data_IF_325891575849
#
_entry.id   IF_325891575849
#
_cell.length_a   1.000
_cell.length_b   1.000
_cell.length_c   1.000
_cell.angle_alpha   90.00
_cell.angle_beta   90.00
_cell.angle_gamma   90.00
#
_symmetry.space_group_name_H-M   'P 1'
#
loop_
_entity.id
_entity.type
_entity.pdbx_description
1 polymer ?
#
# COMPACT_ATOMS: atom_id res chain seq x y z
N UNK A 1 50.34 14.07 23.27
CA UNK A 1 50.61 13.28 23.75
C UNK A 1 50.89 12.73 21.78
N UNK A 2 52.27 12.68 21.24
CA UNK A 2 52.32 11.36 20.16
C UNK A 2 51.58 11.72 18.62
N UNK A 3 52.32 12.34 17.96
CA UNK A 3 53.15 11.45 16.48
C UNK A 3 52.70 11.04 15.54
N UNK A 4 52.74 11.72 14.60
CA UNK A 4 53.44 11.64 13.48
C UNK A 4 53.56 10.49 12.24
N UNK A 5 53.24 10.54 11.48
CA UNK A 5 54.40 9.80 10.21
C UNK A 5 53.63 10.62 9.00
N UNK A 6 54.56 10.91 7.82
CA UNK A 6 54.35 11.71 6.83
C UNK A 6 55.52 10.59 5.81
N UNK A 7 55.16 10.55 4.67
CA UNK A 7 55.94 9.51 4.12
C UNK A 7 56.06 10.68 2.37
N UNK A 8 57.45 11.52 2.21
CA UNK A 8 57.21 11.87 0.88
C UNK A 8 58.63 10.75 -0.04
N UNK A 9 58.53 10.31 -0.92
CA UNK A 9 59.63 10.20 -2.07
C UNK A 9 58.95 10.54 -3.61
N UNK A 10 59.52 11.80 -3.82
CA UNK A 10 60.75 12.30 -4.79
C UNK A 10 60.66 11.50 -6.41
N UNK A 11 60.88 12.63 -7.41
CA UNK A 11 60.48 12.64 -8.17
C UNK A 11 61.70 12.59 -8.99
N UNK A 12 62.44 12.08 -9.84
CA UNK A 12 63.25 11.53 -10.97
C UNK A 12 62.79 11.59 -12.52
N UNK A 13 63.17 13.08 -13.55
CA UNK A 13 63.26 13.33 -14.59
C UNK A 13 64.59 12.46 -14.88
N UNK A 14 64.58 11.82 -16.23
CA UNK A 14 65.64 11.55 -17.23
C UNK A 14 65.30 11.56 -18.43
N UNK A 15 66.50 12.63 -19.43
CA UNK A 15 66.19 12.42 -20.49
C UNK A 15 67.30 12.35 -20.77
N UNK A 16 67.66 11.34 -22.59
CA UNK A 16 68.64 11.42 -23.11
C UNK A 16 68.79 10.30 -24.07
N UNK A 17 68.85 10.49 -25.43
CA UNK A 17 69.09 10.41 -26.96
C UNK A 17 70.23 8.75 -27.08
N UNK A 18 69.63 8.32 -28.16
CA UNK A 18 70.14 7.71 -29.51
C UNK A 18 69.57 7.04 -30.49
N UNK A 19 70.75 8.01 -31.46
CA UNK A 19 70.50 7.48 -32.82
C UNK A 19 70.42 6.08 -33.03
N UNK A 20 69.95 5.36 -33.79
CA UNK A 20 70.38 4.50 -35.27
C UNK A 20 69.47 4.35 -36.22
N UNK A 21 70.23 4.58 -37.57
CA UNK A 21 69.58 4.16 -38.95
C UNK A 21 69.58 2.72 -39.13
N UNK A 22 68.84 2.53 -40.08
CA UNK A 22 68.63 1.21 -41.30
C UNK A 22 67.68 -0.47 -40.95
N UNK A 23 67.28 -1.03 -41.61
CA UNK A 23 67.32 -1.10 -43.44
C UNK A 23 65.88 -1.14 -43.53
N UNK A 24 65.28 -0.73 -44.72
CA UNK A 24 64.05 -1.42 -45.28
C UNK A 24 64.15 -2.52 -46.07
N UNK A 25 63.04 -3.68 -45.78
CA UNK A 25 63.07 -4.87 -46.03
C UNK A 25 61.44 -4.87 -46.93
N UNK A 26 61.64 -5.24 -48.30
CA UNK A 26 60.52 -5.26 -49.39
C UNK A 26 59.67 -6.41 -49.12
N UNK A 27 58.43 -6.67 -49.00
CA UNK A 27 57.92 -7.80 -48.98
C UNK A 27 56.54 -7.87 -49.99
N UNK A 28 57.59 -9.16 -51.08
CA UNK A 28 57.03 -9.09 -52.64
C UNK A 28 57.26 -11.05 -52.21
N UNK A 29 55.91 -11.44 -52.22
CA UNK A 29 55.42 -12.96 -52.72
C UNK A 29 54.16 -13.14 -52.66
N UNK A 30 53.55 -13.00 -54.02
CA UNK A 30 53.69 -14.32 -54.85
C UNK A 30 52.23 -15.14 -54.86
N UNK A 31 51.21 -15.16 -55.79
CA UNK A 31 49.93 -15.79 -55.63
C UNK A 31 50.09 -16.93 -55.89
N UNK A 32 49.62 -17.90 -54.95
CA UNK A 32 49.50 -19.40 -56.07
C UNK A 32 47.70 -20.22 -55.66
N UNK A 33 48.03 -20.45 -56.75
CA UNK A 33 46.66 -21.13 -57.16
C UNK A 33 46.48 -22.79 -57.09
N UNK A 34 45.28 -23.02 -56.19
CA UNK A 34 44.97 -24.20 -55.68
C UNK A 34 43.46 -24.77 -56.29
N UNK A 35 42.77 -25.72 -56.72
CA UNK A 35 41.90 -25.70 -56.85
C UNK A 35 41.41 -26.75 -55.66
N UNK A 36 40.38 -27.07 -55.50
CA UNK A 36 39.35 -27.70 -55.04
C UNK A 36 39.39 -28.80 -54.05
N UNK A 37 38.21 -29.04 -53.53
CA UNK A 37 36.74 -29.26 -53.62
C UNK A 37 36.12 -29.16 -51.88
N UNK A 38 34.61 -28.73 -51.87
CA UNK A 38 33.59 -28.72 -50.89
C UNK A 38 33.26 -29.31 -49.69
N UNK A 39 33.12 -28.32 -48.51
CA UNK A 39 32.51 -28.35 -47.55
C UNK A 39 30.93 -27.56 -47.76
N UNK A 40 29.86 -28.12 -47.70
CA UNK A 40 28.55 -27.39 -47.77
C UNK A 40 28.15 -27.31 -46.15
N UNK A 41 28.63 -26.12 -45.82
CA UNK A 41 28.10 -25.19 -44.55
C UNK A 41 26.56 -24.82 -45.57
N UNK A 42 25.42 -24.69 -45.19
CA UNK A 42 24.58 -24.14 -44.98
C UNK A 42 24.66 -23.05 -44.56
N UNK A 43 25.27 -21.79 -44.87
CA UNK A 43 25.11 -20.40 -44.38
C UNK A 43 23.73 -19.94 -45.03
N UNK A 44 22.58 -20.54 -43.94
CA UNK A 44 21.33 -19.47 -44.38
C UNK A 44 21.51 -18.11 -44.06
N UNK A 45 21.39 -17.50 -45.25
CA UNK A 45 21.49 -15.95 -45.66
C UNK A 45 20.07 -15.75 -44.55
N UNK A 46 20.28 -15.18 -43.31
CA UNK A 46 19.25 -14.53 -42.74
C UNK A 46 19.17 -12.80 -43.53
N UNK A 47 17.92 -13.70 -44.81
CA UNK A 47 17.81 -12.06 -45.32
C UNK A 47 17.41 -11.39 -43.84
N UNK A 48 18.15 -10.19 -43.41
CA UNK A 48 17.81 -9.22 -42.81
C UNK A 48 16.72 -8.67 -43.86
N UNK A 49 15.60 -8.38 -43.62
CA UNK A 49 14.56 -7.85 -44.70
C UNK A 49 14.47 -6.82 -43.78
N UNK A 50 15.06 -5.67 -44.91
CA UNK A 50 14.90 -4.18 -44.44
C UNK A 50 14.10 -3.69 -44.09
N UNK A 51 14.06 -3.77 -42.21
CA UNK A 51 12.94 -3.21 -41.57
C UNK A 51 11.89 -2.10 -42.32
N UNK A 52 11.10 -2.24 -42.99
CA UNK A 52 10.20 -0.77 -43.33
C UNK A 52 10.30 0.23 -42.19
N UNK A 53 10.71 1.56 -42.08
CA UNK A 53 10.26 2.07 -41.08
C UNK A 53 8.91 2.26 -40.58
N UNK A 54 8.10 2.23 -41.75
CA UNK A 54 6.59 2.71 -41.36
C UNK A 54 5.79 1.71 -40.79
N UNK A 55 6.64 0.50 -41.12
CA UNK A 55 5.97 -0.85 -40.11
C UNK A 55 5.67 -0.74 -38.32
N UNK A 56 6.93 -0.30 -37.97
CA UNK A 56 6.49 -0.06 -36.69
C UNK A 56 6.27 1.14 -36.07
N UNK A 57 5.97 2.08 -36.67
CA UNK A 57 5.17 3.29 -36.33
C UNK A 57 3.85 3.25 -36.31
N UNK A 58 2.70 2.44 -36.83
CA UNK A 58 1.91 1.80 -37.40
C UNK A 58 1.24 0.92 -36.11
N UNK A 59 2.10 0.36 -34.76
CA UNK A 59 2.32 -0.33 -33.94
C UNK A 59 2.42 0.86 -32.68
N UNK A 60 2.25 2.17 -32.87
CA UNK A 60 3.02 3.08 -31.62
C UNK A 60 2.01 3.96 -31.14
N UNK A 61 2.25 3.92 -29.82
CA UNK A 61 1.12 4.83 -29.01
C UNK A 61 1.56 6.04 -28.46
N UNK A 62 0.78 6.86 -28.90
CA UNK A 62 1.40 8.53 -28.36
C UNK A 62 0.32 8.47 -27.07
N UNK A 63 0.92 9.37 -26.54
CA UNK A 63 0.61 10.05 -25.35
C UNK A 63 -0.67 9.88 -25.60
N UNK A 64 -1.80 11.04 -26.05
CA UNK A 64 -2.87 11.24 -26.31
C UNK A 64 -4.14 9.81 -26.62
N UNK A 65 -3.19 9.04 -27.01
CA UNK A 65 -4.15 7.58 -27.54
C UNK A 65 -4.34 6.85 -25.81
N UNK A 66 -2.78 6.99 -25.54
CA UNK A 66 -3.01 6.43 -23.90
C UNK A 66 -4.03 7.34 -22.96
N UNK A 67 -3.85 8.41 -22.58
CA UNK A 67 -5.00 9.01 -22.29
C UNK A 67 -6.23 8.96 -22.69
N UNK A 68 -7.10 8.72 -23.67
CA UNK A 68 -7.87 7.97 -24.14
C UNK A 68 -8.52 6.91 -23.44
N UNK A 69 -7.25 5.86 -23.73
CA UNK A 69 -7.48 4.33 -23.63
C UNK A 69 -7.27 4.16 -21.78
N UNK A 70 -6.70 4.85 -20.97
CA UNK A 70 -6.27 4.51 -19.44
C UNK A 70 -7.19 3.89 -19.29
N UNK A 71 -8.89 4.52 -18.80
CA UNK A 71 -9.50 3.61 -18.03
C UNK A 71 -10.42 2.34 -18.64
N UNK A 72 -9.93 1.97 -20.01
CA UNK A 72 -10.65 1.15 -20.67
C UNK A 72 -10.55 -0.32 -20.24
N UNK A 73 -11.06 -1.29 -20.72
CA UNK A 73 -10.84 -2.75 -19.38
C UNK A 73 -10.30 -3.60 -20.55
N UNK A 74 -10.02 -3.34 -21.74
CA UNK A 74 -9.18 -3.71 -22.76
C UNK A 74 -8.04 -3.05 -22.59
N UNK A 75 -7.47 -2.19 -21.89
CA UNK A 75 -6.07 -1.41 -22.41
C UNK A 75 -5.01 -2.42 -22.07
N UNK A 76 -5.18 -2.83 -20.74
CA UNK A 76 -3.66 -4.07 -20.51
C UNK A 76 -3.41 -4.68 -21.54
N UNK A 77 -4.74 -5.66 -22.17
CA UNK A 77 -4.42 -6.34 -23.51
C UNK A 77 -3.67 -5.80 -24.58
N UNK A 78 -4.63 -4.29 -25.22
CA UNK A 78 -4.65 -3.88 -26.18
C UNK A 78 -3.08 -3.20 -26.02
N UNK A 79 -2.40 -2.65 -25.21
CA UNK A 79 -1.28 -1.87 -24.96
C UNK A 79 -0.06 -3.05 -25.31
N UNK A 80 0.18 -3.86 -24.73
CA UNK A 80 0.51 -4.99 -24.57
C UNK A 80 1.65 -5.26 -25.71
N UNK A 81 2.50 -5.44 -26.06
CA UNK A 81 3.62 -5.63 -27.46
C UNK A 81 3.70 -4.55 -28.31
N UNK A 82 2.64 -3.05 -27.85
CA UNK A 82 2.88 -1.93 -28.69
C UNK A 82 4.49 -1.15 -28.14
N UNK A 83 4.70 -0.44 -29.44
CA UNK A 83 5.79 0.68 -28.81
C UNK A 83 5.39 1.79 -28.48
N UNK A 84 6.57 2.56 -27.75
CA UNK A 84 6.06 3.91 -27.12
C UNK A 84 7.44 4.66 -27.36
N UNK A 85 6.93 6.24 -27.63
CA UNK A 85 8.72 6.89 -27.64
C UNK A 85 8.84 7.90 -26.40
N UNK A 86 9.77 7.20 -25.31
CA UNK A 86 9.67 7.67 -24.28
C UNK A 86 11.47 8.42 -23.71
N UNK A 87 10.83 9.23 -23.09
CA UNK A 87 12.00 10.51 -22.68
C UNK A 87 12.95 9.70 -21.69
N UNK A 88 14.12 9.53 -22.01
CA UNK A 88 14.87 9.18 -21.10
C UNK A 88 15.46 10.48 -20.29
N UNK A 89 15.39 9.93 -19.07
CA UNK A 89 15.91 11.29 -18.39
C UNK A 89 17.81 12.02 -18.27
N UNK A 90 18.43 11.22 -19.40
CA UNK A 90 19.86 11.01 -19.24
C UNK A 90 20.59 12.10 -20.53
N UNK A 91 20.10 13.68 -20.35
CA UNK A 91 21.08 14.74 -20.31
C UNK A 91 20.73 15.97 -19.71
N UNK A 92 21.50 17.29 -19.63
CA UNK A 92 20.64 18.60 -18.74
C UNK A 92 19.92 19.54 -20.14
N UNK A 93 20.32 19.34 -21.36
CA UNK A 93 20.49 20.13 -22.64
C UNK A 93 18.87 19.69 -23.52
N UNK A 94 18.86 18.26 -23.60
CA UNK A 94 17.72 17.61 -24.50
C UNK A 94 17.55 16.20 -24.07
N UNK A 95 17.04 15.85 -23.15
CA UNK A 95 17.03 13.93 -23.06
C UNK A 95 16.66 13.31 -24.01
N UNK A 96 17.50 12.11 -24.41
CA UNK A 96 17.25 11.56 -25.71
C UNK A 96 16.44 10.92 -25.34
N UNK A 97 15.37 10.58 -26.31
CA UNK A 97 14.28 9.71 -26.24
C UNK A 97 14.51 8.76 -26.89
N UNK A 98 14.44 7.42 -26.23
CA UNK A 98 14.00 6.16 -27.31
C UNK A 98 12.99 5.21 -27.44
N UNK A 99 12.95 4.13 -28.40
CA UNK A 99 12.09 3.38 -28.81
C UNK A 99 11.68 2.14 -27.41
N UNK A 100 10.76 1.69 -27.11
CA UNK A 100 10.51 0.91 -26.17
C UNK A 100 9.29 0.26 -26.25
N UNK A 101 9.19 -1.07 -26.16
CA UNK A 101 8.12 -2.37 -26.19
C UNK A 101 7.59 -2.32 -25.03
N UNK A 102 6.10 -2.31 -24.76
CA UNK A 102 5.59 -2.21 -23.89
C UNK A 102 5.14 -4.06 -23.28
N UNK A 103 6.14 -4.25 -22.38
CA UNK A 103 5.77 -5.64 -22.01
C UNK A 103 4.72 -5.90 -21.05
N UNK A 104 4.22 -5.01 -20.13
CA UNK A 104 2.97 -5.66 -19.65
C UNK A 104 2.83 -3.60 -18.91
N UNK A 105 1.25 -3.84 -18.62
CA UNK A 105 0.73 -2.75 -17.41
C UNK A 105 0.99 -3.33 -16.41
N UNK A 106 1.31 -2.75 -14.89
CA UNK A 106 0.82 -2.56 -13.77
C UNK A 106 0.33 -1.50 -13.05
N UNK A 107 -0.39 -1.72 -11.68
CA UNK A 107 -1.02 -0.79 -11.01
C UNK A 107 -0.08 -0.62 -9.75
N UNK A 108 0.38 0.97 -9.62
CA UNK A 108 1.25 1.42 -8.49
C UNK A 108 0.07 1.78 -7.07
N UNK A 109 1.20 2.19 -5.94
CA UNK A 109 -0.15 2.75 -5.22
C UNK A 109 0.00 4.08 -5.11
N UNK A 110 1.07 5.16 -5.94
CA UNK A 110 0.86 6.27 -6.38
C UNK A 110 -0.25 6.55 -7.06
N UNK A 111 -0.98 7.66 -6.94
CA UNK A 111 -1.47 8.16 -7.93
C UNK A 111 -0.87 9.19 -8.63
N UNK A 112 -1.34 9.65 -9.86
CA UNK A 112 -0.50 10.97 -10.40
C UNK A 112 -1.65 11.47 -11.10
N UNK A 113 -1.07 12.58 -11.90
CA UNK A 113 -2.24 13.05 -12.99
C UNK A 113 -1.02 12.74 -14.36
N UNK A 114 -2.25 12.58 -15.36
CA UNK A 114 -1.90 11.81 -16.76
C UNK A 114 -3.24 12.78 -17.90
N UNK A 115 -2.87 13.99 -18.01
CA UNK A 115 -3.51 14.64 -19.13
C UNK A 115 -4.21 15.27 -17.97
N UNK A 116 -5.46 14.96 -18.75
CA UNK A 116 -6.97 15.42 -17.91
C UNK A 116 -7.50 14.59 -16.71
N UNK A 117 -6.65 13.32 -16.64
CA UNK A 117 -7.22 12.21 -15.99
C UNK A 117 -6.38 11.64 -14.68
N UNK A 118 -6.26 11.40 -13.66
CA UNK A 118 -5.63 10.30 -12.85
C UNK A 118 -5.82 9.16 -12.95
N UNK A 119 -4.22 8.55 -12.71
CA UNK A 119 -4.11 7.24 -12.55
C UNK A 119 -2.80 6.97 -11.97
N UNK A 120 -3.18 5.53 -11.67
CA UNK A 120 -2.24 4.99 -11.01
C UNK A 120 -1.35 3.82 -11.77
N UNK A 121 -1.76 3.41 -13.02
CA UNK A 121 -1.00 2.65 -14.06
C UNK A 121 0.43 2.97 -14.60
N UNK A 122 1.36 2.02 -14.65
CA UNK A 122 2.55 2.48 -15.00
C UNK A 122 3.02 1.22 -15.82
N UNK A 123 3.97 1.29 -16.53
CA UNK A 123 4.24 0.57 -18.06
C UNK A 123 5.76 -0.37 -17.55
N UNK A 124 6.05 -1.43 -17.81
CA UNK A 124 6.74 -2.30 -17.75
C UNK A 124 7.25 -2.11 -19.24
N UNK A 125 8.60 -1.51 -19.80
CA UNK A 125 9.23 -1.12 -20.49
C UNK A 125 10.41 -1.61 -20.93
N UNK A 126 10.76 -2.25 -21.94
CA UNK A 126 11.77 -3.11 -22.39
C UNK A 126 12.61 -2.32 -23.88
N UNK A 127 13.73 -1.91 -23.36
CA UNK A 127 14.63 -1.84 -24.44
C UNK A 127 16.01 -2.23 -24.40
N UNK A 128 15.92 -3.15 -25.86
CA UNK A 128 16.40 -4.63 -25.82
C UNK A 128 16.72 -5.52 -24.74
N UNK A 129 17.73 -5.14 -24.11
CA UNK A 129 18.03 -6.12 -22.73
C UNK A 129 17.81 -5.30 -21.27
N UNK A 130 17.25 -3.92 -21.70
CA UNK A 130 16.68 -3.07 -20.27
C UNK A 130 15.43 -3.43 -20.16
N UNK A 131 14.94 -3.80 -19.05
CA UNK A 131 13.66 -3.51 -18.76
C UNK A 131 13.32 -2.42 -17.66
N UNK A 132 12.80 -1.41 -17.51
CA UNK A 132 12.24 -0.46 -16.34
C UNK A 132 11.07 -0.29 -16.86
N UNK A 133 10.45 0.35 -15.34
CA UNK A 133 9.20 0.49 -15.07
C UNK A 133 8.86 2.15 -15.60
N UNK A 134 8.55 2.66 -15.83
CA UNK A 134 8.02 3.82 -16.13
C UNK A 134 6.55 4.59 -15.79
N UNK A 135 6.01 5.81 -15.83
CA UNK A 135 4.97 6.50 -15.75
C UNK A 135 4.43 6.26 -17.29
N UNK A 136 3.18 6.25 -17.24
CA UNK A 136 2.51 6.65 -18.53
C UNK A 136 2.90 8.20 -19.42
N UNK A 137 3.51 9.08 -18.42
CA UNK A 137 3.70 10.65 -18.46
C UNK A 137 5.07 10.44 -19.47
N UNK A 138 6.00 9.59 -18.71
CA UNK A 138 7.31 9.95 -20.28
C UNK A 138 7.31 9.83 -21.52
N UNK A 139 5.89 9.23 -21.54
CA UNK A 139 5.28 8.80 -22.97
C UNK A 139 5.62 10.21 -24.26
N UNK A 140 6.25 10.34 -25.20
CA UNK A 140 5.87 11.22 -26.25
C UNK A 140 4.76 11.12 -27.16
N UNK A 141 4.39 12.54 -27.75
CA UNK A 141 2.61 12.75 -28.47
C UNK A 141 3.64 12.31 -30.02
N UNK A 142 4.96 12.57 -30.56
CA UNK A 142 5.80 12.48 -31.08
C UNK A 142 6.07 10.96 -31.78
N UNK A 143 6.08 10.87 -33.21
CA UNK A 143 6.65 9.65 -33.40
C UNK A 143 8.05 9.49 -33.45
N UNK A 144 8.89 8.34 -33.68
CA UNK A 144 10.14 7.98 -34.09
C UNK A 144 10.80 8.89 -35.16
N UNK A 145 11.98 9.37 -34.49
CA UNK A 145 12.83 9.57 -35.31
C UNK A 145 14.01 8.60 -36.45
N UNK A 146 14.22 8.53 -37.39
CA UNK A 146 15.14 7.38 -37.92
C UNK A 146 16.48 7.13 -37.08
N UNK A 147 16.98 8.08 -36.51
CA UNK A 147 17.94 8.10 -35.47
C UNK A 147 17.71 7.09 -34.26
N UNK A 148 16.63 7.41 -33.65
CA UNK A 148 16.11 6.43 -32.53
C UNK A 148 16.19 5.11 -32.82
N UNK A 149 15.06 5.16 -33.75
CA UNK A 149 14.96 4.00 -34.64
C UNK A 149 16.33 3.33 -34.61
N UNK A 150 17.43 3.42 -35.50
CA UNK A 150 18.32 2.60 -35.76
C UNK A 150 19.10 2.49 -34.71
N UNK A 151 18.94 3.75 -33.24
CA UNK A 151 19.85 3.50 -32.49
C UNK A 151 19.48 1.87 -31.35
N UNK A 152 18.07 1.96 -31.56
CA UNK A 152 17.36 0.84 -30.72
C UNK A 152 18.00 -0.77 -31.79
N UNK A 153 17.31 -0.20 -32.57
CA UNK A 153 17.64 -1.63 -34.23
C UNK A 153 19.19 -2.32 -33.63
N UNK A 154 20.17 -1.15 -33.47
CA UNK A 154 21.90 -1.54 -33.13
C UNK A 154 21.29 -2.21 -31.59
N UNK A 155 21.09 -1.77 -30.38
CA UNK A 155 20.88 -2.30 -29.44
C UNK A 155 20.05 -3.49 -29.66
N UNK A 156 19.17 -3.73 -30.29
CA UNK A 156 18.62 -4.93 -30.00
C UNK A 156 19.59 -6.30 -30.75
N UNK A 157 20.10 -5.85 -31.98
CA UNK A 157 21.59 -6.66 -32.20
C UNK A 157 22.81 -7.12 -30.97
N UNK A 158 22.86 -5.63 -30.67
CA UNK A 158 23.63 -5.94 -29.48
C UNK A 158 23.37 -6.83 -28.30
N UNK A 159 22.08 -6.88 -28.17
CA UNK A 159 21.23 -7.91 -27.23
C UNK A 159 21.16 -9.21 -27.72
N UNK A 160 21.22 -9.22 -29.10
CA UNK A 160 21.33 -10.88 -29.40
C UNK A 160 19.58 -10.93 -29.81
N UNK A 161 18.73 -10.05 -29.37
CA UNK A 161 17.12 -10.17 -29.23
C UNK A 161 16.54 -10.00 -30.90
N UNK A 162 15.33 -10.55 -31.17
CA UNK A 162 15.20 -10.93 -32.36
C UNK A 162 14.16 -9.20 -32.67
N UNK A 163 14.59 -8.57 -33.22
CA UNK A 163 13.51 -7.81 -33.69
C UNK A 163 11.89 -8.14 -34.35
N UNK A 164 10.86 -7.38 -34.35
CA UNK A 164 9.58 -8.18 -34.28
C UNK A 164 9.47 -8.71 -35.19
N UNK A 165 8.55 -9.54 -35.59
CA UNK A 165 8.49 -10.13 -37.50
C UNK A 165 7.19 -9.17 -37.89
N UNK A 166 7.26 -8.92 -39.41
CA UNK A 166 6.31 -7.97 -39.69
C UNK A 166 4.54 -8.76 -39.31
N UNK A 167 4.26 -10.04 -38.95
CA UNK A 167 2.91 -10.88 -38.73
C UNK A 167 2.66 -10.65 -37.85
N UNK A 168 4.03 -10.22 -36.31
CA UNK A 168 2.95 -9.67 -35.12
C UNK A 168 2.98 -8.32 -35.32
N UNK A 169 3.58 -7.32 -36.05
CA UNK A 169 2.97 -6.01 -36.20
C UNK A 169 1.78 -5.79 -36.28
N UNK A 170 1.33 -6.74 -37.65
CA UNK A 170 0.15 -6.80 -38.48
C UNK A 170 -1.07 -7.32 -37.23
N UNK A 171 -0.44 -8.19 -36.50
CA UNK A 171 -1.16 -8.53 -35.18
C UNK A 171 -2.18 -7.77 -34.37
N UNK A 172 -0.83 -6.74 -33.88
CA UNK A 172 -1.12 -5.38 -33.12
C UNK A 172 -1.53 -4.27 -33.71
N UNK A 173 -1.55 -4.30 -34.94
CA UNK A 173 -2.14 -3.11 -35.58
C UNK A 173 -3.89 -3.57 -36.08
N UNK A 174 -4.01 -4.57 -35.80
CA UNK A 174 -5.34 -4.74 -36.10
C UNK A 174 -6.30 -4.71 -34.38
N UNK A 175 -5.29 -5.27 -33.29
CA UNK A 175 -6.22 -5.23 -31.97
C UNK A 175 -5.96 -3.56 -31.85
N UNK A 176 -5.33 -2.89 -32.45
CA UNK A 176 -5.42 -1.17 -31.94
C UNK A 176 -6.48 -0.88 -33.06
N UNK A 177 -7.02 -1.29 -34.03
CA UNK A 177 -8.09 -0.92 -35.07
C UNK A 177 -9.56 -1.61 -34.18
N UNK A 178 -9.26 -2.66 -33.77
CA UNK A 178 -10.37 -3.11 -32.74
C UNK A 178 -10.86 -2.50 -31.69
N UNK A 179 -9.67 -1.99 -30.87
CA UNK A 179 -9.68 -0.70 -29.76
C UNK A 179 -10.49 0.37 -30.32
N UNK A 180 -10.65 1.01 -30.92
CA UNK A 180 -10.66 2.10 -31.82
C UNK A 180 -11.98 1.60 -32.39
N UNK A 181 -12.59 0.92 -32.62
CA UNK A 181 -13.66 0.39 -33.23
C UNK A 181 -14.97 -0.32 -32.14
N UNK A 182 -14.24 -0.58 -31.01
CA UNK A 182 -14.60 -1.07 -29.78
C UNK A 182 -15.92 -0.59 -29.34
N UNK A 183 -17.37 -1.05 -29.53
CA UNK A 183 -18.51 -0.71 -29.36
C UNK A 183 -18.42 -0.54 -27.60
N UNK A 184 -19.10 0.31 -27.29
CA UNK A 184 -18.89 0.63 -25.43
C UNK A 184 -20.36 -0.72 -25.17
N UNK A 185 -20.42 -1.69 -23.78
CA UNK A 185 -21.13 -2.25 -23.69
C UNK A 185 -21.61 -1.24 -22.22
N UNK A 186 -22.95 -2.13 -21.65
CA UNK A 186 -23.36 -1.68 -20.71
C UNK A 186 -21.85 -1.63 -19.34
N UNK A 187 -21.27 -2.90 -18.72
CA UNK A 187 -20.20 -3.55 -18.09
C UNK A 187 -19.30 -2.78 -18.43
N UNK A 188 -18.71 -2.11 -19.41
CA UNK A 188 -17.20 -1.12 -19.75
C UNK A 188 -17.57 0.39 -19.17
N UNK A 189 -19.44 0.63 -19.18
CA UNK A 189 -19.03 2.05 -18.87
C UNK A 189 -19.37 1.78 -17.20
N UNK A 190 -19.96 0.96 -16.51
CA UNK A 190 -19.74 0.79 -14.95
C UNK A 190 -17.98 0.52 -14.91
N UNK A 191 -17.15 0.03 -15.62
CA UNK A 191 -15.70 0.08 -15.37
C UNK A 191 -15.34 1.28 -15.37
N UNK A 192 -15.67 2.14 -16.54
CA UNK A 192 -14.81 3.05 -16.88
C UNK A 192 -15.69 4.08 -15.91
N UNK A 193 -16.60 3.90 -15.22
CA UNK A 193 -17.27 4.57 -14.21
C UNK A 193 -16.73 4.45 -12.90
N UNK A 194 -16.33 3.16 -12.33
CA UNK A 194 -15.82 2.90 -10.99
C UNK A 194 -14.28 3.33 -11.24
N UNK A 195 -13.94 2.68 -12.12
CA UNK A 195 -12.13 3.73 -12.44
C UNK A 195 -12.03 4.60 -12.25
N UNK A 196 -13.03 6.06 -12.75
CA UNK A 196 -12.84 7.24 -12.60
C UNK A 196 -12.36 7.67 -11.05
N UNK A 197 -14.42 7.49 -10.66
CA UNK A 197 -13.98 7.09 -9.23
C UNK A 197 -13.36 6.88 -8.47
N UNK A 198 -12.29 6.04 -8.74
CA UNK A 198 -11.46 5.47 -7.20
C UNK A 198 -10.60 6.25 -7.11
N UNK A 199 -10.30 7.45 -8.43
CA UNK A 199 -9.26 8.41 -7.95
C UNK A 199 -9.60 9.60 -8.28
N UNK A 200 -10.66 9.99 -8.28
CA UNK A 200 -11.64 11.46 -7.58
C UNK A 200 -11.06 11.69 -6.33
N UNK A 201 -10.85 13.19 -6.33
CA UNK A 201 -10.52 13.71 -4.78
C UNK A 201 -12.31 13.87 -4.51
N UNK A 202 -13.36 14.05 -4.90
CA UNK A 202 -14.56 14.83 -4.11
C UNK A 202 -15.52 14.10 -5.04
N UNK A 203 -16.58 13.27 -4.48
CA UNK A 203 -17.93 12.59 -5.18
C UNK A 203 -18.45 13.65 -5.80
N UNK A 204 -19.44 13.62 -7.49
CA UNK A 204 -19.68 14.46 -7.88
C UNK A 204 -20.98 14.76 -6.88
N UNK A 205 -21.44 14.14 -6.28
CA UNK A 205 -23.09 14.04 -5.61
C UNK A 205 -22.96 13.57 -4.22
N UNK A 206 -22.61 14.98 -3.23
CA UNK A 206 -22.65 14.42 -2.11
C UNK A 206 -23.79 14.19 -1.33
N UNK A 207 -25.13 15.04 -1.56
CA UNK A 207 -26.21 15.05 -1.51
C UNK A 207 -26.96 13.36 -1.63
N UNK A 208 -26.35 12.68 -3.08
CA UNK A 208 -26.44 11.42 -3.06
C UNK A 208 -25.89 10.50 -2.20
N UNK A 209 -24.31 10.90 -2.33
CA UNK A 209 -23.68 10.06 -1.38
C UNK A 209 -23.83 9.96 0.31
N UNK A 210 -24.26 11.13 0.15
CA UNK A 210 -24.83 11.22 2.14
C UNK A 210 -26.40 10.45 2.45
N UNK A 211 -27.19 10.77 1.04
CA UNK A 211 -28.35 9.53 1.40
C UNK A 211 -27.87 8.29 1.17
N UNK A 212 -27.47 8.00 0.44
CA UNK A 212 -26.95 6.69 0.42
C UNK A 212 -26.25 6.12 1.48
N UNK A 213 -25.17 6.49 2.59
CA UNK A 213 -24.74 6.80 3.62
C UNK A 213 -25.54 6.48 4.75
N UNK A 214 -26.54 7.44 4.89
CA UNK A 214 -27.61 7.72 5.64
C UNK A 214 -28.68 6.20 5.97
N UNK A 215 -28.61 5.56 4.49
CA UNK A 215 -29.91 4.80 4.40
C UNK A 215 -28.40 3.61 5.00
N UNK A 216 -27.58 2.91 4.29
CA UNK A 216 -26.49 1.95 4.63
C UNK A 216 -26.56 1.81 6.01
N UNK A 217 -26.39 2.87 6.70
CA UNK A 217 -26.18 3.37 8.71
C UNK A 217 -27.39 2.70 8.97
N UNK A 218 -28.69 3.07 8.52
CA UNK A 218 -29.98 2.35 8.93
C UNK A 218 -30.16 1.18 8.97
N UNK A 219 -29.81 0.46 7.80
CA UNK A 219 -29.97 -0.66 7.29
C UNK A 219 -28.82 -1.36 8.48
N UNK A 220 -27.44 -0.65 8.77
CA UNK A 220 -26.51 -1.62 9.46
C UNK A 220 -27.05 -1.83 11.28
N UNK A 221 -27.74 -0.77 11.17
CA UNK A 221 -28.53 -0.65 12.66
C UNK A 221 -29.15 -1.25 12.59
N UNK A 222 -30.54 -1.83 11.78
CA UNK A 222 -31.60 -2.57 12.18
C UNK A 222 -30.98 -4.05 11.94
N UNK A 223 -29.71 -4.03 11.13
CA UNK A 223 -29.16 -5.13 11.30
C UNK A 223 -28.39 -5.94 13.07
N UNK A 224 -28.58 -5.11 13.28
CA UNK A 224 -27.63 -4.64 14.57
C UNK A 224 -28.69 -5.03 16.01
N UNK A 225 -29.70 -4.51 15.49
CA UNK A 225 -30.68 -4.78 16.53
C UNK A 225 -31.41 -6.05 16.34
N UNK A 226 -31.95 -6.28 14.87
CA UNK A 226 -32.43 -8.03 14.83
C UNK A 226 -31.43 -9.43 15.47
N UNK A 227 -29.91 -8.83 15.75
CA UNK A 227 -29.31 -9.93 15.77
C UNK A 227 -29.12 -9.63 17.36
N UNK A 228 -29.28 -8.73 17.73
CA UNK A 228 -29.06 -8.54 19.49
C UNK A 228 -30.80 -8.72 20.14
N UNK A 229 -31.94 -8.75 19.07
CA UNK A 229 -33.05 -9.28 19.75
C UNK A 229 -33.38 -10.63 19.44
N UNK A 230 -32.57 -11.86 18.27
CA UNK A 230 -32.16 -12.76 18.32
C UNK A 230 -31.34 -13.80 19.22
N UNK A 231 -29.84 -12.51 20.04
CA UNK A 231 -29.40 -13.07 21.29
C UNK A 231 -30.08 -13.09 22.63
N UNK A 232 -31.24 -11.79 22.48
CA UNK A 232 -32.37 -12.27 23.42
C UNK A 232 -33.39 -13.52 23.79
N UNK A 233 -33.65 -13.84 22.49
CA UNK A 233 -34.36 -14.69 22.22
C UNK A 233 -34.03 -16.31 22.49
N UNK A 234 -32.38 -16.37 22.07
CA UNK A 234 -31.41 -17.23 22.78
C UNK A 234 -31.37 -17.32 24.00
N UNK A 235 -31.09 -16.47 24.74
CA UNK A 235 -30.55 -16.86 26.56
C UNK A 235 -32.29 -17.87 26.76
N UNK A 236 -31.98 -18.96 26.59
CA UNK A 236 -32.91 -19.38 27.42
C UNK A 236 -33.65 -18.70 28.81
N UNK A 237 -34.78 -18.29 28.63
CA UNK A 237 -34.83 -17.80 30.59
C UNK A 237 -34.91 -19.10 30.56
N UNK A 238 -34.89 -19.36 31.79
CA UNK A 238 -34.83 -20.50 32.76
C UNK A 238 -36.20 -20.23 32.96
N UNK A 239 -36.64 -21.56 32.97
CA UNK A 239 -38.15 -22.17 33.12
C UNK A 239 -38.73 -21.66 34.73
N UNK A 240 -39.64 -20.61 34.55
CA UNK A 240 -39.96 -20.33 35.88
C UNK A 240 -40.49 -21.77 37.04
N UNK A 241 -39.16 -22.14 37.43
CA UNK A 241 -39.67 -23.19 38.50
C UNK A 241 -40.83 -22.26 39.33
N UNK A 242 -41.67 -22.29 39.80
CA UNK A 242 -42.84 -22.14 40.30
C UNK A 242 -41.96 -22.72 41.62
N UNK A 243 -41.04 -21.82 42.32
CA UNK A 243 -40.07 -22.04 43.10
C UNK A 243 -41.12 -22.61 44.34
N UNK A 244 -41.05 -23.94 44.92
CA UNK A 244 -41.65 -24.91 45.63
C UNK A 244 -40.99 -23.61 47.08
N UNK A 245 -42.39 -23.19 47.62
CA UNK A 245 -42.36 -21.84 48.36
C UNK A 245 -41.36 -22.64 49.41
N UNK A 246 -40.26 -22.48 49.74
CA UNK A 246 -39.46 -22.57 51.02
C UNK A 246 -40.65 -22.34 51.97
N UNK A 247 -40.90 -23.48 53.22
CA UNK A 247 -41.63 -22.93 54.07
C UNK A 247 -40.44 -22.06 55.04
N UNK A 248 -41.59 -20.83 55.40
CA UNK A 248 -40.95 -19.60 56.21
C UNK A 248 -39.97 -20.36 56.92
N UNK A 249 -38.78 -20.53 57.84
CA UNK A 249 -38.19 -21.29 58.92
C UNK A 249 -39.05 -20.34 59.86
N UNK A 250 -39.74 -21.50 60.96
CA UNK A 250 -40.92 -21.16 62.07
C UNK A 250 -39.81 -20.58 63.28
N UNK A 251 -40.21 -19.43 63.38
CA UNK A 251 -39.01 -18.42 64.54
C UNK A 251 -39.70 -19.12 65.89
N UNK A 252 -38.25 -19.83 67.03
CA UNK A 252 -38.27 -19.77 67.82
C UNK A 252 -38.92 -18.77 68.46
N UNK A 253 -40.04 -18.85 69.42
CA UNK A 253 -40.29 -17.69 70.45
C UNK A 253 -39.60 -18.23 71.70
N UNK A 254 -38.58 -17.34 71.59
CA UNK A 254 -37.68 -17.01 73.18
C UNK A 254 -38.14 -16.12 73.63
N UNK A 255 -38.77 -16.11 74.53
CA UNK A 255 -38.96 -14.98 75.36
C UNK A 255 -38.35 -13.83 76.16
N UNK A 256 -38.87 -12.80 74.60
CA UNK A 256 -38.28 -11.61 74.57
C UNK A 256 -38.15 -10.77 76.42
N UNK A 257 -37.01 -11.10 76.79
CA UNK A 257 -37.14 -10.23 77.53
C UNK A 257 -36.37 -8.64 77.19
N UNK A 258 -37.66 -7.96 77.23
CA UNK A 258 -37.89 -6.47 76.84
C UNK A 258 -36.81 -5.71 77.57
N UNK A 259 -35.54 -5.25 77.17
CA UNK A 259 -34.30 -4.88 77.38
C UNK A 259 -34.65 -3.65 76.70
N UNK A 260 -34.67 -2.52 77.99
CA UNK A 260 -34.35 -0.94 76.78
C UNK A 260 -33.52 -0.83 76.26
N UNK A 261 -33.77 0.04 75.19
CA UNK A 261 -32.42 0.50 74.58
C UNK A 261 -31.18 0.83 74.97
N UNK A 262 -31.26 1.65 76.53
CA UNK A 262 -30.20 2.78 76.82
C UNK A 262 -29.31 1.53 77.96
N UNK A 263 -30.18 0.47 77.94
CA UNK A 263 -29.12 -0.96 78.93
C UNK A 263 -28.40 -1.96 77.76
N UNK A 264 -28.61 -1.79 76.71
CA UNK A 264 -27.96 -2.41 76.19
C UNK A 264 -26.01 -2.20 75.71
N UNK A 265 -25.49 -0.91 76.44
CA UNK A 265 -24.10 -0.24 76.02
C UNK A 265 -23.57 -0.37 78.01
N UNK A 266 -22.69 -0.79 78.11
CA UNK A 266 -21.86 -0.76 79.27
C UNK A 266 -21.07 -0.05 79.32
N UNK A 267 -21.32 1.16 79.01
CA UNK A 267 -20.55 2.49 79.24
C UNK A 267 -20.98 3.27 79.92
N UNK A 268 -20.66 3.78 81.16
CA UNK A 268 -21.54 5.01 81.87
C UNK A 268 -21.62 6.18 80.97
N UNK A 269 -22.87 6.47 81.08
CA UNK A 269 -23.26 8.04 80.11
C UNK A 269 -22.74 9.10 80.99
N UNK A 270 -22.30 9.57 80.01
CA UNK A 270 -21.39 11.41 80.43
C UNK A 270 -22.71 12.25 80.57
N UNK A 271 -23.08 12.72 81.70
CA UNK A 271 -24.78 13.44 81.44
C UNK A 271 -23.85 14.94 81.52
N UNK A 272 -24.05 15.54 80.46
CA UNK A 272 -23.91 17.29 80.34
C UNK A 272 -24.82 17.91 80.87
N UNK A 273 -25.03 17.87 82.59
CA UNK A 273 -25.67 18.51 83.42
C UNK A 273 -25.23 20.51 83.46
N UNK A 274 -26.09 20.39 83.77
CA UNK A 274 -25.94 22.44 83.88
C UNK A 274 -26.48 22.56 85.73
N UNK A 275 -26.61 21.56 86.26
CA UNK A 275 -26.40 21.82 87.41
C UNK A 275 -25.65 22.31 88.47
N UNK A 276 -24.98 23.61 89.16
CA UNK A 276 -23.91 23.86 89.34
C UNK A 276 -23.93 23.49 90.65
N UNK A 277 -24.63 22.37 91.20
CA UNK A 277 -24.21 22.29 92.51
C UNK A 277 -23.94 20.33 92.66
N UNK A 278 -22.71 20.72 93.21
CA UNK A 278 -22.18 19.00 93.19
C UNK A 278 -22.09 18.19 93.91
N UNK A 279 -23.50 18.33 94.81
CA UNK A 279 -23.86 17.18 95.77
C UNK A 279 -25.85 16.89 95.17
N UNK A 280 -26.04 17.93 93.96
CA UNK A 280 -27.07 17.31 93.36
C UNK A 280 -26.63 15.87 92.06
N UNK A 281 -25.50 16.74 91.54
CA UNK A 281 -25.36 15.78 90.66
C UNK A 281 -24.68 14.56 90.94
N UNK A 282 -23.77 14.08 92.54
CA UNK A 282 -23.58 13.06 92.92
C UNK A 282 -24.68 12.08 93.39
N UNK A 283 -25.86 13.19 93.97
CA UNK A 283 -26.88 11.84 94.28
C UNK A 283 -27.80 11.40 93.11
N UNK A 284 -27.65 12.36 91.87
CA UNK A 284 -28.02 11.83 90.79
C UNK A 284 -27.56 10.63 90.23
N UNK A 285 -25.73 10.44 90.22
CA UNK A 285 -25.00 9.42 89.76
C UNK A 285 -25.46 8.05 90.80
N UNK A 286 -25.14 8.28 91.87
CA UNK A 286 -25.61 7.44 93.00
C UNK A 286 -27.18 6.87 92.99
N UNK A 287 -27.89 7.44 92.18
CA UNK A 287 -29.33 6.56 92.10
C UNK A 287 -29.06 6.02 90.91
N UNK A 288 -28.62 6.42 89.55
CA UNK A 288 -28.39 5.41 88.52
C UNK A 288 -27.16 4.45 88.88
N UNK A 289 -26.67 4.47 89.31
CA UNK A 289 -25.57 2.80 89.77
C UNK A 289 -26.63 1.92 90.83
N UNK A 290 -27.36 2.93 91.41
CA UNK A 290 -28.39 1.80 91.92
C UNK A 290 -29.76 1.01 90.95
N UNK A 291 -29.90 1.64 89.89
CA UNK A 291 -30.94 1.13 88.86
C UNK A 291 -30.32 0.29 88.14
N UNK A 292 -28.64 0.74 87.61
CA UNK A 292 -28.62 0.53 86.08
C UNK A 292 -27.01 -0.27 86.46
N UNK A 293 -26.53 -0.72 87.94
CA UNK A 293 -25.28 -1.29 88.17
C UNK A 293 -24.48 -0.32 87.93
N UNK A 294 -22.50 -0.24 88.71
CA UNK A 294 -21.77 0.35 88.70
C UNK A 294 -21.10 0.19 87.29
N UNK A 295 -21.21 1.15 85.94
CA UNK A 295 -20.41 1.13 85.18
C UNK A 295 -19.29 0.48 84.74
N UNK A 296 -18.81 -0.15 84.17
CA UNK A 296 -16.93 -0.55 84.00
C UNK A 296 -16.52 0.66 84.48
N UNK A 297 -15.51 0.85 84.93
CA UNK A 297 -13.99 0.99 85.60
C UNK A 297 -13.15 0.90 84.77
N UNK A 298 -12.34 1.09 83.78
CA UNK A 298 -10.74 0.87 83.02
C UNK A 298 -10.18 0.65 84.12
N UNK A 299 -9.23 -0.63 84.37
CA UNK A 299 -8.27 -0.97 85.72
C UNK A 299 -7.25 0.30 84.82
N UNK A 300 -6.44 1.05 85.71
CA UNK A 300 -5.32 1.54 86.06
C UNK A 300 -4.00 1.27 85.26
N UNK A 301 -3.74 1.01 84.26
CA UNK A 301 -2.32 0.39 83.89
C UNK A 301 -1.07 1.55 84.48
N UNK A 302 -0.37 0.62 85.50
CA UNK A 302 0.69 0.57 85.84
C UNK A 302 1.92 1.41 84.65
#
# INVERSE_FOLDING_TARGET
MSSVAKRKSLVASAASAASGRSAGMKWKRQVEHDKRPENKKAHGKMTQAAFPREDLKRICLSFKRLEKWCHMPFFATTVTGCFVRVVTGASISDPPHCVAEIVSVMETKNIYQFGSKRTNLVFKLRHASKDQIVTLRSVSNQEFTTSELMQWKLAMMAAGKKVPTPEIIASREKSIQEALDHTFTQGDFDFIVAKKNQFRAAPLNVAKRKLQLLDKQSELTQQTQLRTTERCLKIAFPPIVKSRKRPAPKATTEEYHIMDPFTRRRTRPIMVTSLKKESVRTAVYSEMDLRYGPGFQPEEED
#
